data_IF_073736060597
#
_entry.id   IF_073736060597
#
_cell.length_a   1.000
_cell.length_b   1.000
_cell.length_c   1.000
_cell.angle_alpha   90.00
_cell.angle_beta   90.00
_cell.angle_gamma   90.00
#
_symmetry.space_group_name_H-M   'P 1'
#
loop_
_entity.id
_entity.type
_entity.pdbx_description
1 polymer ?
#
# COMPACT_ATOMS: atom_id res chain seq x y z
N UNK A 1 -24.09 -25.65 -12.42
CA UNK A 1 -25.53 -26.66 -13.19
C UNK A 1 -25.16 -27.51 -11.80
N UNK A 2 -24.15 -27.88 -11.07
CA UNK A 2 -24.21 -28.47 -9.77
C UNK A 2 -24.58 -28.12 -8.80
N UNK A 3 -25.85 -28.46 -7.80
CA UNK A 3 -26.22 -28.13 -6.56
C UNK A 3 -25.26 -28.80 -5.70
N UNK A 4 -24.78 -29.63 -5.82
CA UNK A 4 -23.48 -30.06 -5.01
C UNK A 4 -22.48 -29.28 -4.57
N UNK A 5 -21.72 -28.98 -5.69
CA UNK A 5 -20.70 -28.12 -5.64
C UNK A 5 -21.16 -26.27 -5.17
N UNK A 6 -22.46 -25.70 -5.37
CA UNK A 6 -22.93 -24.49 -4.96
C UNK A 6 -23.20 -24.87 -3.45
N UNK A 7 -23.83 -25.59 -3.00
CA UNK A 7 -23.94 -25.43 -1.11
C UNK A 7 -22.09 -25.59 -0.48
N UNK A 8 -21.18 -26.33 -1.09
CA UNK A 8 -19.81 -26.72 -0.52
C UNK A 8 -19.45 -25.16 -0.39
N UNK A 9 -19.25 -24.60 -1.57
CA UNK A 9 -19.08 -23.03 -1.44
C UNK A 9 -19.94 -22.17 -1.18
N UNK A 10 -21.03 -22.15 -0.46
CA UNK A 10 -21.36 -21.28 0.01
C UNK A 10 -21.63 -21.82 1.76
N UNK A 11 -21.37 -22.86 1.97
CA UNK A 11 -20.85 -23.52 3.39
C UNK A 11 -19.03 -22.97 3.67
N UNK A 12 -18.32 -23.16 2.82
CA UNK A 12 -17.00 -22.71 2.75
C UNK A 12 -16.82 -21.37 3.02
N UNK A 13 -17.37 -20.55 1.90
CA UNK A 13 -17.14 -18.78 2.01
C UNK A 13 -18.23 -18.55 3.50
N UNK A 14 -18.97 -18.99 4.17
CA UNK A 14 -19.29 -18.54 5.37
C UNK A 14 -18.70 -18.52 6.42
N UNK A 15 -17.64 -20.62 5.96
CA UNK A 15 -16.53 -20.38 7.08
C UNK A 15 -15.36 -19.23 7.63
N UNK A 16 -14.97 -18.95 6.27
CA UNK A 16 -13.92 -18.46 6.06
C UNK A 16 -14.62 -16.86 6.28
N UNK A 17 -15.66 -16.36 5.84
CA UNK A 17 -16.11 -15.17 6.26
C UNK A 17 -16.44 -14.92 7.86
N UNK A 18 -16.66 -16.23 8.52
CA UNK A 18 -16.98 -16.12 9.97
C UNK A 18 -15.46 -15.92 10.73
N UNK A 19 -14.26 -16.12 9.87
CA UNK A 19 -13.11 -16.19 10.47
C UNK A 19 -12.09 -14.57 10.07
N UNK A 20 -13.03 -14.20 9.13
CA UNK A 20 -12.62 -12.62 8.89
C UNK A 20 -13.27 -11.60 9.48
N UNK A 21 -14.97 -12.20 10.11
CA UNK A 21 -15.57 -11.33 10.42
C UNK A 21 -14.97 -10.14 11.80
N UNK A 22 -14.33 -10.32 12.38
CA UNK A 22 -13.32 -9.41 12.97
C UNK A 22 -12.93 -8.53 12.83
N UNK A 23 -12.17 -8.77 11.54
CA UNK A 23 -10.99 -8.04 10.50
C UNK A 23 -12.75 -7.48 10.18
N UNK A 24 -13.44 -7.66 9.18
CA UNK A 24 -14.49 -6.57 8.75
C UNK A 24 -15.27 -5.82 9.80
N UNK A 25 -14.93 -5.85 11.10
CA UNK A 25 -15.59 -5.39 11.93
C UNK A 25 -14.92 -4.44 12.15
N UNK A 26 -13.45 -4.34 11.88
CA UNK A 26 -12.39 -3.50 12.47
C UNK A 26 -12.10 -1.96 10.80
N UNK A 27 -12.38 -2.59 9.48
CA UNK A 27 -12.23 -1.95 8.92
C UNK A 27 -13.77 -1.42 8.37
N UNK A 28 -15.01 -2.20 8.48
CA UNK A 28 -16.71 -1.54 7.48
C UNK A 28 -17.13 -1.12 8.82
N UNK A 29 -16.80 -1.12 9.87
CA UNK A 29 -17.81 -1.14 11.16
C UNK A 29 -18.69 -2.09 11.55
N UNK A 30 -18.97 -2.33 12.60
CA UNK A 30 -19.97 -3.44 13.49
C UNK A 30 -21.00 -3.73 12.28
N UNK A 31 -21.95 -2.93 12.01
CA UNK A 31 -23.28 -2.81 11.43
C UNK A 31 -23.05 -3.43 9.91
N UNK A 32 -22.14 -2.82 8.87
CA UNK A 32 -21.35 -3.10 7.71
C UNK A 32 -21.26 -5.03 7.79
N UNK A 33 -20.59 -5.04 8.61
CA UNK A 33 -19.78 -6.54 8.71
C UNK A 33 -20.36 -7.23 8.91
N UNK A 34 -21.38 -7.18 9.94
CA UNK A 34 -22.88 -7.98 10.61
C UNK A 34 -23.65 -8.37 9.38
N UNK A 35 -23.81 -6.84 8.22
CA UNK A 35 -24.92 -7.49 7.23
C UNK A 35 -24.38 -8.02 6.48
N UNK A 36 -22.60 -8.38 6.09
CA UNK A 36 -22.05 -8.89 4.92
C UNK A 36 -22.46 -10.77 5.80
N UNK A 37 -22.31 -10.92 6.93
CA UNK A 37 -22.36 -12.21 7.98
C UNK A 37 -23.84 -12.44 7.58
N UNK A 38 -25.07 -11.43 7.46
CA UNK A 38 -26.30 -12.25 7.38
C UNK A 38 -26.47 -12.37 5.66
N UNK A 39 -25.57 -11.84 4.96
CA UNK A 39 -26.08 -12.36 2.91
C UNK A 39 -24.67 -13.72 2.99
N UNK A 40 -24.17 -13.86 3.85
CA UNK A 40 -23.17 -15.79 3.79
C UNK A 40 -24.49 -16.17 4.08
N UNK A 41 -24.79 -16.29 5.52
CA UNK A 41 -25.80 -16.75 5.94
C UNK A 41 -27.32 -17.30 4.68
N UNK A 42 -27.72 -16.27 4.11
CA UNK A 42 -28.63 -15.80 3.04
C UNK A 42 -28.41 -17.37 1.83
N UNK A 43 -26.81 -16.64 1.74
CA UNK A 43 -26.43 -17.33 0.28
C UNK A 43 -26.47 -18.94 0.48
N UNK A 44 -25.94 -19.63 1.95
CA UNK A 44 -25.94 -21.13 2.28
C UNK A 44 -27.60 -21.21 2.54
N UNK A 45 -28.51 -20.43 3.05
CA UNK A 45 -29.92 -20.82 2.73
C UNK A 45 -30.40 -21.37 1.72
N UNK A 46 -30.01 -20.38 0.27
CA UNK A 46 -30.34 -20.31 -0.80
C UNK A 46 -30.34 -21.82 -1.25
N UNK A 47 -28.67 -21.60 -0.80
CA UNK A 47 -28.28 -23.29 -1.48
C UNK A 47 -28.39 -24.56 -0.92
N UNK A 48 -28.99 -24.42 0.41
CA UNK A 48 -29.26 -25.07 0.97
C UNK A 48 -31.03 -25.54 0.53
N UNK A 49 -32.05 -25.11 -0.27
CA UNK A 49 -33.38 -24.60 -0.76
C UNK A 49 -33.24 -25.79 -1.84
N UNK A 50 -31.67 -26.01 -2.28
CA UNK A 50 -31.82 -26.94 -3.67
C UNK A 50 -31.79 -28.34 -3.41
N UNK A 51 -31.99 -28.72 -2.22
CA UNK A 51 -32.74 -30.10 -1.41
C UNK A 51 -34.24 -30.09 -1.40
N UNK A 52 -34.97 -29.13 -1.56
CA UNK A 52 -36.04 -28.34 -2.05
C UNK A 52 -36.97 -28.77 -2.81
N UNK A 53 -36.51 -29.39 -3.89
CA UNK A 53 -36.24 -29.23 -5.12
C UNK A 53 -36.87 -27.51 -5.84
N UNK A 54 -35.82 -26.92 -5.72
CA UNK A 54 -35.92 -25.29 -6.55
C UNK A 54 -34.84 -25.57 -7.63
N UNK A 55 -35.43 -25.04 -8.77
CA UNK A 55 -34.91 -25.36 -9.78
C UNK A 55 -32.93 -24.28 -9.77
N UNK A 56 -32.25 -25.03 -10.62
CA UNK A 56 -30.91 -24.25 -10.70
C UNK A 56 -30.89 -22.83 -10.76
N UNK A 57 -31.69 -22.85 -12.39
CA UNK A 57 -32.52 -21.31 -13.06
C UNK A 57 -32.45 -20.44 -11.49
N UNK A 58 -33.66 -20.77 -10.70
CA UNK A 58 -34.07 -19.63 -9.74
C UNK A 58 -32.40 -20.04 -8.42
N UNK A 59 -31.82 -20.74 -8.08
CA UNK A 59 -30.86 -20.97 -7.08
C UNK A 59 -29.91 -19.85 -7.66
N UNK A 60 -29.29 -19.53 -9.19
CA UNK A 60 -28.70 -19.00 -9.63
C UNK A 60 -28.56 -17.19 -9.29
N UNK A 61 -30.11 -17.42 -9.85
CA UNK A 61 -30.60 -15.71 -9.47
C UNK A 61 -30.63 -15.42 -8.10
N UNK A 62 -31.08 -15.86 -7.61
CA UNK A 62 -31.23 -15.29 -5.68
C UNK A 62 -29.76 -15.05 -5.49
N UNK A 63 -28.62 -16.30 -5.73
CA UNK A 63 -27.37 -16.06 -5.50
C UNK A 63 -26.97 -14.98 -6.04
N UNK A 64 -27.14 -14.73 -7.51
CA UNK A 64 -26.80 -13.28 -7.54
C UNK A 64 -27.23 -12.76 -7.04
N UNK A 65 -28.50 -12.31 -6.59
CA UNK A 65 -29.01 -10.67 -5.95
C UNK A 65 -28.31 -10.60 -5.07
N UNK A 66 -27.86 -12.18 -3.45
CA UNK A 66 -27.04 -11.66 -2.91
C UNK A 66 -25.49 -11.18 -3.18
N UNK A 67 -24.68 -11.52 -3.99
CA UNK A 67 -23.42 -11.29 -4.58
C UNK A 67 -23.67 -9.40 -4.67
N UNK A 68 -24.95 -9.37 -5.52
CA UNK A 68 -25.16 -7.86 -5.86
C UNK A 68 -25.01 -6.57 -4.40
N UNK A 69 -25.68 -7.26 -3.04
CA UNK A 69 -25.70 -6.60 -2.31
C UNK A 69 -24.61 -6.84 -1.73
N UNK A 70 -23.75 -7.66 -1.58
CA UNK A 70 -22.43 -7.75 -0.87
C UNK A 70 -21.39 -6.61 -1.45
N UNK A 71 -21.59 -6.89 -3.26
CA UNK A 71 -20.44 -6.00 -3.72
C UNK A 71 -20.82 -4.20 -3.76
N UNK A 72 -22.10 -4.35 -3.53
CA UNK A 72 -22.42 -3.05 -3.15
C UNK A 72 -21.58 -2.44 -1.74
N UNK A 73 -21.99 -3.20 -0.85
CA UNK A 73 -20.60 -2.79 0.49
C UNK A 73 -19.46 -2.83 0.59
N UNK A 74 -18.95 -3.42 -0.35
CA UNK A 74 -17.69 -3.83 -0.52
C UNK A 74 -16.86 -2.72 -0.88
N UNK A 75 -17.82 -2.27 -2.11
CA UNK A 75 -17.93 -1.00 -3.29
C UNK A 75 -17.83 0.02 -2.25
N UNK A 76 -18.46 0.48 -1.67
CA UNK A 76 -19.11 1.82 -0.59
C UNK A 76 -17.91 1.84 -0.12
N UNK A 77 -17.27 0.95 0.80
CA UNK A 77 -16.22 0.91 1.73
C UNK A 77 -15.01 0.98 0.85
N UNK A 78 -14.54 1.00 -0.41
CA UNK A 78 -13.45 1.25 -1.02
C UNK A 78 -13.63 2.80 -1.83
N UNK A 79 -14.28 3.73 -1.31
CA UNK A 79 -14.44 5.04 -1.88
C UNK A 79 -15.10 5.39 -3.16
N UNK A 80 -15.54 4.12 -3.83
CA UNK A 80 -16.19 4.17 -4.98
C UNK A 80 -17.49 5.11 -5.24
N UNK A 81 -17.65 6.08 -5.31
CA UNK A 81 -18.73 7.22 -5.54
C UNK A 81 -19.75 5.95 -6.78
N UNK A 82 -21.15 6.68 -6.25
CA UNK A 82 -22.14 5.34 -6.60
C UNK A 82 -22.77 5.30 -7.70
N UNK A 83 -22.07 5.84 -8.50
CA UNK A 83 -22.74 5.20 -10.37
C UNK A 83 -22.65 4.15 -10.69
N UNK A 84 -24.07 3.64 -11.41
CA UNK A 84 -23.70 2.30 -11.62
C UNK A 84 -22.40 2.09 -12.55
N UNK A 85 -21.98 3.11 -13.41
CA UNK A 85 -20.95 3.22 -14.17
C UNK A 85 -19.25 2.42 -13.63
N UNK A 86 -19.11 3.56 -12.64
CA UNK A 86 -18.21 3.10 -11.73
C UNK A 86 -18.23 1.94 -11.10
N UNK A 87 -18.98 1.35 -10.82
CA UNK A 87 -19.26 0.25 -9.81
C UNK A 87 -18.91 -0.81 -10.80
N UNK A 88 -19.34 -0.84 -12.18
CA UNK A 88 -18.87 -1.75 -13.07
C UNK A 88 -17.78 -2.04 -13.05
N UNK A 89 -17.40 -0.59 -13.59
CA UNK A 89 -15.61 -0.89 -14.10
C UNK A 89 -14.95 -0.97 -12.92
N UNK A 90 -15.18 -0.54 -12.10
CA UNK A 90 -14.18 -1.11 -10.96
C UNK A 90 -14.35 -2.33 -10.57
N UNK A 91 -15.77 -3.14 -10.33
CA UNK A 91 -16.19 -4.61 -10.50
C UNK A 91 -15.21 -5.27 -11.64
N UNK A 92 -15.13 -5.12 -12.25
CA UNK A 92 -14.48 -5.46 -13.63
C UNK A 92 -13.52 -5.61 -13.69
N UNK A 93 -12.54 -4.15 -13.29
CA UNK A 93 -11.28 -4.15 -12.79
C UNK A 93 -10.55 -5.03 -11.91
N UNK A 94 -11.35 -5.35 -10.87
CA UNK A 94 -10.95 -6.59 -9.53
C UNK A 94 -10.68 -7.46 -10.29
N UNK A 95 -12.04 -7.74 -10.94
CA UNK A 95 -12.06 -9.64 -11.58
C UNK A 95 -10.53 -9.24 -12.46
N UNK A 96 -10.49 -8.56 -13.23
CA UNK A 96 -9.24 -9.20 -14.48
C UNK A 96 -7.89 -9.01 -13.46
N UNK A 97 -7.88 -8.43 -12.44
CA UNK A 97 -6.83 -8.58 -11.47
C UNK A 97 -6.76 -9.95 -10.69
N UNK A 98 -7.84 -10.09 -10.07
CA UNK A 98 -8.02 -11.43 -9.69
C UNK A 98 -8.09 -12.87 -10.89
N UNK A 99 -8.48 -12.80 -12.19
CA UNK A 99 -7.63 -14.01 -13.39
C UNK A 99 -6.56 -13.58 -13.28
N UNK A 100 -5.82 -12.23 -13.20
CA UNK A 100 -3.93 -12.63 -13.57
C UNK A 100 -3.54 -12.99 -12.11
N UNK A 101 -4.15 -13.36 -10.70
CA UNK A 101 -3.63 -14.06 -9.63
C UNK A 101 -3.89 -15.02 -9.90
N UNK A 102 -5.11 -15.60 -10.02
CA UNK A 102 -5.62 -17.19 -9.69
C UNK A 102 -4.97 -17.77 -11.08
N UNK A 103 -4.69 -17.34 -12.08
CA UNK A 103 -4.49 -18.34 -13.60
C UNK A 103 -2.67 -18.47 -13.38
N UNK A 104 -2.66 -18.26 -12.93
CA UNK A 104 -0.42 -17.91 -12.62
C UNK A 104 -0.39 -19.43 -11.89
N UNK A 105 -1.49 -19.42 -10.96
CA UNK A 105 -1.08 -20.67 -9.70
C UNK A 105 -2.03 -21.78 -10.07
N UNK A 106 -3.05 -21.39 -11.04
CA UNK A 106 -3.86 -22.62 -11.52
C UNK A 106 -3.25 -23.64 -12.83
N UNK A 107 -2.31 -23.06 -13.87
CA UNK A 107 -1.76 -23.63 -14.69
C UNK A 107 0.00 -23.36 -15.09
N UNK A 108 0.09 -24.63 -15.72
CA UNK A 108 1.41 -24.73 -15.58
C UNK A 108 2.29 -24.44 -17.16
N UNK A 109 3.59 -24.04 -16.92
CA UNK A 109 3.62 -23.26 -18.46
C UNK A 109 3.22 -24.44 -19.71
N UNK A 110 2.84 -25.45 -19.42
CA UNK A 110 2.75 -26.43 -20.32
C UNK A 110 0.91 -26.63 -20.98
N UNK A 111 0.33 -25.65 -20.12
CA UNK A 111 -1.21 -25.73 -20.27
C UNK A 111 -2.17 -26.66 -19.17
N UNK A 112 -0.91 -27.22 -18.38
CA UNK A 112 -1.77 -28.44 -17.21
C UNK A 112 -2.30 -27.38 -16.42
N UNK A 113 -3.51 -27.88 -16.20
CA UNK A 113 -4.05 -27.34 -14.66
C UNK A 113 -3.18 -27.80 -13.80
N UNK A 114 -2.84 -27.65 -12.58
CA UNK A 114 -2.02 -27.59 -11.30
C UNK A 114 -2.68 -27.72 -9.85
N UNK A 115 -3.50 -26.77 -10.19
CA UNK A 115 -4.42 -26.11 -8.99
C UNK A 115 -5.71 -26.29 -9.59
N UNK A 116 -6.80 -27.09 -9.31
CA UNK A 116 -8.15 -26.99 -9.91
C UNK A 116 -9.08 -26.03 -8.98
N UNK A 117 -8.62 -25.62 -7.93
CA UNK A 117 -9.09 -24.58 -6.84
C UNK A 117 -9.24 -23.58 -7.67
N UNK A 118 -7.66 -22.62 -8.18
CA UNK A 118 -7.63 -21.68 -8.69
C UNK A 118 -8.16 -20.96 -9.99
N UNK A 119 -8.06 -22.28 -11.05
CA UNK A 119 -8.46 -22.75 -12.25
C UNK A 119 -10.02 -22.03 -12.61
N UNK A 120 -10.70 -23.08 -11.10
CA UNK A 120 -11.95 -22.58 -10.87
C UNK A 120 -12.47 -21.30 -10.71
N UNK A 121 -11.27 -20.66 -9.96
CA UNK A 121 -11.83 -19.18 -9.04
C UNK A 121 -11.69 -18.07 -10.42
N UNK A 122 -10.13 -18.34 -11.33
CA UNK A 122 -9.62 -17.70 -12.40
C UNK A 122 -11.33 -18.33 -13.67
N UNK A 123 -12.02 -19.08 -14.07
CA UNK A 123 -13.05 -18.80 -14.35
C UNK A 123 -14.42 -18.24 -14.18
N UNK A 124 -14.82 -18.45 -12.73
CA UNK A 124 -15.67 -17.32 -11.74
C UNK A 124 -15.17 -15.91 -12.70
N UNK A 125 -14.08 -15.44 -11.80
CA UNK A 125 -13.66 -14.36 -12.05
C UNK A 125 -13.66 -13.82 -13.64
N UNK A 126 -13.11 -14.52 -14.72
CA UNK A 126 -13.32 -14.09 -16.06
C UNK A 126 -15.24 -14.22 -16.53
N UNK A 127 -15.53 -15.09 -16.66
CA UNK A 127 -16.99 -15.11 -16.65
C UNK A 127 -17.84 -14.26 -15.62
N UNK A 128 -17.12 -13.54 -14.44
CA UNK A 128 -17.99 -12.49 -13.72
C UNK A 128 -17.69 -11.32 -13.97
N UNK A 129 -16.80 -11.32 -14.99
CA UNK A 129 -16.19 -9.93 -15.36
C UNK A 129 -16.98 -9.40 -16.41
N UNK A 130 -16.94 -10.32 -17.59
CA UNK A 130 -18.28 -10.71 -19.02
C UNK A 130 -20.00 -10.17 -18.72
N UNK A 131 -20.02 -10.96 -17.08
CA UNK A 131 -21.34 -11.11 -16.31
C UNK A 131 -21.79 -9.40 -15.78
N UNK A 132 -20.65 -8.64 -15.54
CA UNK A 132 -20.69 -7.29 -14.89
C UNK A 132 -21.15 -6.54 -16.62
N UNK A 133 -19.97 -6.61 -17.40
CA UNK A 133 -20.26 -5.84 -18.47
C UNK A 133 -21.66 -5.60 -19.23
N UNK A 134 -22.12 -7.03 -19.23
CA UNK A 134 -23.53 -7.41 -20.10
C UNK A 134 -24.51 -6.69 -19.07
N UNK A 135 -24.76 -7.08 -17.93
CA UNK A 135 -25.66 -6.45 -17.24
C UNK A 135 -25.87 -4.63 -17.40
N UNK A 136 -24.31 -4.17 -17.48
CA UNK A 136 -24.27 -2.47 -17.68
C UNK A 136 -23.69 -2.44 -18.63
N UNK A 137 -24.53 -2.64 -19.70
CA UNK A 137 -24.19 -2.48 -21.32
C UNK A 137 -25.01 -1.25 -21.81
N UNK A 138 -26.13 -1.36 -21.04
CA UNK A 138 -26.62 0.32 -21.57
C UNK A 138 -25.94 1.31 -21.06
N UNK A 139 -25.44 1.61 -20.21
CA UNK A 139 -24.96 2.55 -19.83
C UNK A 139 -23.46 2.51 -19.75
N UNK A 140 -22.58 1.51 -19.80
CA UNK A 140 -21.16 1.41 -20.22
C UNK A 140 -21.35 1.63 -22.16
N UNK A 141 -21.86 1.65 -22.90
CA UNK A 141 -21.94 2.08 -24.61
C UNK A 141 -22.49 3.62 -24.79
N UNK A 142 -23.25 3.92 -23.40
CA UNK A 142 -23.52 5.47 -22.79
C UNK A 142 -22.33 6.14 -23.12
N UNK A 143 -21.25 5.79 -22.24
CA UNK A 143 -20.04 5.93 -22.17
C UNK A 143 -18.90 6.49 -23.41
N UNK A 144 -18.99 4.88 -23.80
CA UNK A 144 -18.16 4.96 -25.51
C UNK A 144 -18.69 3.42 -26.06
N UNK A 145 -19.56 3.44 -26.46
CA UNK A 145 -19.70 2.58 -27.53
C UNK A 145 -18.66 1.31 -28.29
N UNK A 146 -17.61 2.80 -29.00
CA UNK A 146 -16.37 1.83 -28.88
C UNK A 146 -15.62 1.17 -28.40
N UNK A 147 -15.46 1.72 -26.76
CA UNK A 147 -14.48 1.24 -26.24
C UNK A 147 -15.30 -0.21 -25.41
N UNK A 148 -16.82 0.53 -24.93
CA UNK A 148 -17.54 -0.86 -24.55
C UNK A 148 -17.13 -2.28 -25.59
N UNK A 149 -17.32 -1.90 -26.49
CA UNK A 149 -17.21 -2.84 -27.75
C UNK A 149 -16.32 -3.58 -28.01
N UNK A 150 -15.01 -3.06 -27.68
CA UNK A 150 -13.86 -3.59 -27.44
C UNK A 150 -13.62 -4.55 -26.29
N UNK A 151 -14.20 -4.00 -25.53
CA UNK A 151 -13.92 -4.44 -23.55
C UNK A 151 -14.78 -5.78 -23.89
N UNK A 152 -15.92 -6.01 -24.05
CA UNK A 152 -16.56 -7.04 -24.30
C UNK A 152 -16.10 -8.43 -24.91
N UNK A 153 -15.19 -7.64 -26.16
CA UNK A 153 -14.43 -8.41 -27.39
C UNK A 153 -13.57 -9.23 -26.55
N UNK A 154 -12.64 -7.99 -25.84
CA UNK A 154 -11.65 -8.74 -25.14
C UNK A 154 -11.67 -9.23 -23.57
N UNK A 155 -12.82 -9.20 -22.70
CA UNK A 155 -13.52 -10.12 -21.53
C UNK A 155 -14.04 -11.54 -22.14
N UNK A 156 -14.66 -11.78 -23.41
CA UNK A 156 -15.04 -12.72 -24.23
C UNK A 156 -13.68 -13.87 -24.57
N UNK A 157 -12.75 -12.86 -24.75
CA UNK A 157 -11.75 -13.53 -25.56
C UNK A 157 -10.61 -14.41 -24.43
N UNK A 158 -10.92 -13.35 -23.20
CA UNK A 158 -10.58 -13.93 -22.00
C UNK A 158 -10.41 -15.27 -21.57
N UNK A 159 -11.89 -15.45 -21.27
CA UNK A 159 -12.84 -16.22 -20.91
C UNK A 159 -12.49 -17.55 -21.86
N UNK A 160 -12.15 -16.95 -23.34
CA UNK A 160 -11.83 -18.54 -24.44
C UNK A 160 -10.62 -18.60 -24.36
N UNK A 161 -9.47 -17.86 -23.65
CA UNK A 161 -8.39 -18.09 -23.32
C UNK A 161 -7.90 -19.35 -22.10
N UNK A 162 -8.58 -18.89 -20.69
CA UNK A 162 -8.94 -19.73 -19.51
C UNK A 162 -9.75 -21.26 -20.24
N UNK A 163 -10.71 -21.20 -20.60
CA UNK A 163 -11.41 -22.32 -21.16
C UNK A 163 -10.80 -23.22 -21.81
N UNK A 164 -9.92 -22.48 -22.88
CA UNK A 164 -8.67 -23.33 -23.92
C UNK A 164 -7.45 -23.59 -23.02
N UNK A 165 -7.31 -23.49 -21.56
CA UNK A 165 -6.20 -23.78 -21.09
C UNK A 165 -4.99 -22.84 -21.75
N UNK A 166 -5.11 -21.70 -22.47
CA UNK A 166 -3.96 -20.89 -23.11
C UNK A 166 -2.53 -20.57 -22.00
N UNK A 167 -1.96 -20.57 -22.69
CA UNK A 167 -0.81 -19.97 -21.79
C UNK A 167 -0.41 -18.77 -21.19
N UNK A 168 -0.04 -19.13 -20.40
CA UNK A 168 -0.11 -18.01 -19.05
C UNK A 168 -0.30 -16.27 -19.89
N UNK A 169 0.86 -15.94 -20.48
CA UNK A 169 1.38 -14.75 -20.80
C UNK A 169 0.09 -14.71 -21.58
N UNK A 170 -0.50 -15.17 -22.59
CA UNK A 170 -1.90 -14.74 -23.48
C UNK A 170 -3.10 -14.29 -22.69
N UNK A 171 -3.36 -15.17 -21.40
CA UNK A 171 -4.56 -14.77 -20.36
C UNK A 171 -4.02 -13.22 -19.95
N UNK A 172 -2.69 -13.26 -19.41
CA UNK A 172 -2.30 -12.14 -18.37
C UNK A 172 -2.44 -10.41 -19.53
N UNK A 173 -1.83 -10.80 -20.65
CA UNK A 173 -2.03 -9.67 -21.45
C UNK A 173 -3.21 -9.59 -21.67
N UNK A 174 -3.77 -10.55 -21.88
CA UNK A 174 -5.42 -10.00 -22.54
C UNK A 174 -6.04 -9.33 -21.34
N UNK A 175 -5.77 -9.88 -19.69
CA UNK A 175 -6.28 -8.89 -18.97
C UNK A 175 -6.08 -7.04 -19.01
N UNK A 176 -4.45 -7.66 -19.32
CA UNK A 176 -3.94 -6.08 -19.29
C UNK A 176 -4.36 -5.31 -20.15
N UNK A 177 -4.87 -5.95 -21.24
CA UNK A 177 -5.21 -5.22 -22.56
C UNK A 177 -6.72 -4.44 -21.95
N UNK A 178 -7.48 -5.49 -21.62
CA UNK A 178 -8.96 -5.04 -20.91
C UNK A 178 -8.75 -4.04 -19.95
N UNK A 179 -7.85 -4.22 -19.00
CA UNK A 179 -8.10 -2.81 -17.96
C UNK A 179 -7.51 -1.37 -18.89
N UNK A 180 -6.71 -1.63 -19.58
CA UNK A 180 -6.45 -0.23 -20.28
C UNK A 180 -8.00 0.15 -20.92
N UNK A 181 -8.46 -1.17 -21.45
CA UNK A 181 -10.00 -0.39 -21.66
C UNK A 181 -10.73 0.38 -20.83
N UNK A 182 -11.16 -0.93 -19.82
CA UNK A 182 -12.13 -0.24 -18.59
C UNK A 182 -11.56 0.83 -18.10
N UNK A 183 -10.06 1.37 -18.04
CA UNK A 183 -9.52 2.78 -18.20
C UNK A 183 -9.94 3.76 -18.34
N UNK A 184 -10.06 3.65 -19.99
CA UNK A 184 -10.05 4.07 -21.10
C UNK A 184 -11.83 5.10 -20.85
N UNK A 185 -13.03 3.64 -20.27
CA UNK A 185 -14.37 4.01 -20.06
C UNK A 185 -14.49 4.91 -18.59
N UNK A 186 -13.63 3.89 -17.84
CA UNK A 186 -13.56 5.24 -16.49
C UNK A 186 -13.72 6.70 -16.84
N UNK A 187 -12.54 7.10 -17.81
CA UNK A 187 -12.17 8.29 -18.08
C UNK A 187 -13.33 8.89 -18.64
N UNK A 188 -13.95 8.49 -19.35
CA UNK A 188 -15.22 8.87 -20.61
C UNK A 188 -16.46 8.89 -19.57
N UNK A 189 -16.16 8.76 -17.78
CA UNK A 189 -17.55 8.52 -17.18
C UNK A 189 -17.71 10.03 -16.40
N UNK A 190 -16.68 10.47 -16.45
CA UNK A 190 -16.88 12.10 -15.39
C UNK A 190 -15.92 11.80 -14.20
N UNK A 191 -15.97 12.81 -13.28
CA UNK A 191 -15.13 12.45 -12.27
C UNK A 191 -15.88 11.50 -11.19
N UNK A 192 -17.16 11.26 -11.25
CA UNK A 192 -18.06 9.65 -11.12
C UNK A 192 -17.31 8.50 -11.28
N UNK A 193 -16.23 8.21 -12.00
CA UNK A 193 -15.82 6.99 -12.56
C UNK A 193 -14.39 7.07 -12.44
N UNK A 194 -13.72 7.71 -12.47
CA UNK A 194 -12.69 7.25 -12.15
C UNK A 194 -12.17 6.67 -10.89
N UNK A 195 -12.21 5.06 -10.76
CA UNK A 195 -11.41 4.46 -9.50
C UNK A 195 -9.69 5.09 -8.96
N UNK A 196 -10.20 6.43 -8.25
CA UNK A 196 -8.63 6.66 -7.74
C UNK A 196 -7.79 6.08 -7.18
N UNK A 197 -8.52 5.28 -6.47
CA UNK A 197 -7.85 4.52 -5.47
C UNK A 197 -7.06 3.25 -6.29
N UNK A 198 -7.81 2.94 -7.49
CA UNK A 198 -6.83 1.78 -8.62
C UNK A 198 -5.79 2.35 -9.22
N UNK A 199 -5.37 3.84 -9.32
CA UNK A 199 -4.33 4.16 -9.42
C UNK A 199 -3.40 4.46 -8.29
N UNK A 200 -4.14 4.59 -7.26
CA UNK A 200 -2.43 4.58 -6.04
C UNK A 200 -2.35 3.56 -6.20
N UNK A 201 -2.93 2.25 -5.95
CA UNK A 201 -2.68 0.49 -5.84
C UNK A 201 -1.41 0.03 -6.89
N UNK A 202 -2.13 0.55 -8.28
CA UNK A 202 -1.37 0.52 -9.29
C UNK A 202 0.13 1.14 -9.38
N UNK A 203 0.42 2.70 -8.72
CA UNK A 203 1.65 3.13 -8.55
C UNK A 203 2.04 3.04 -7.43
N UNK A 204 2.14 2.81 -6.43
CA UNK A 204 2.50 1.62 -4.95
C UNK A 204 3.30 0.69 -5.88
N UNK A 205 2.35 -0.44 -6.49
CA UNK A 205 2.91 -1.92 -7.04
C UNK A 205 4.26 -1.30 -7.97
N UNK A 206 3.76 -0.05 -9.16
CA UNK A 206 4.99 -0.25 -10.21
C UNK A 206 6.50 0.65 -9.31
N UNK A 207 6.03 1.00 -8.25
CA UNK A 207 7.16 1.90 -7.38
C UNK A 207 7.96 0.92 -7.06
N UNK A 208 7.55 -0.02 -6.37
CA UNK A 208 8.06 -1.37 -5.13
C UNK A 208 8.67 -1.74 -6.41
N UNK A 209 8.16 -2.49 -7.72
CA UNK A 209 8.84 -3.12 -8.77
C UNK A 209 10.21 -2.62 -9.19
N UNK A 210 10.07 -1.08 -9.40
CA UNK A 210 11.36 -0.16 -9.82
C UNK A 210 12.16 -0.36 -8.74
N UNK A 211 11.55 -0.28 -7.60
CA UNK A 211 12.93 -0.38 -6.74
C UNK A 211 13.52 -1.87 -6.45
N UNK A 212 12.75 -2.24 -6.88
CA UNK A 212 13.67 -4.32 -6.85
C UNK A 212 13.97 -4.33 -8.36
N UNK A 213 13.82 -3.91 -9.66
CA UNK A 213 14.39 -3.67 -10.28
C UNK A 213 15.80 -3.37 -10.55
N UNK A 214 15.39 -1.95 -10.03
CA UNK A 214 17.37 -1.02 -9.77
C UNK A 214 17.58 -1.63 -8.25
N UNK A 215 17.36 -2.52 -7.45
CA UNK A 215 18.55 -3.31 -6.18
C UNK A 215 19.41 -3.95 -7.35
N UNK A 216 18.54 -4.92 -8.08
CA UNK A 216 19.18 -5.87 -9.23
C UNK A 216 20.03 -5.77 -10.06
N UNK A 217 20.21 -4.20 -10.23
CA UNK A 217 21.14 -3.38 -11.74
C UNK A 217 20.32 -3.33 -12.64
N UNK A 218 19.14 -3.43 -13.08
CA UNK A 218 18.06 -3.03 -14.16
C UNK A 218 17.68 -1.68 -13.96
N UNK A 219 18.63 -1.14 -13.97
CA UNK A 219 18.01 0.33 -14.41
C UNK A 219 17.25 1.06 -15.40
N UNK A 220 17.22 0.05 -16.31
CA UNK A 220 16.28 0.83 -17.65
C UNK A 220 15.23 0.39 -17.25
N UNK A 221 15.22 -1.07 -16.82
CA UNK A 221 13.79 -1.72 -16.28
C UNK A 221 12.84 -0.85 -15.09
N UNK A 222 13.58 -0.22 -13.95
CA UNK A 222 13.55 0.68 -13.16
C UNK A 222 13.07 2.41 -13.72
N UNK A 223 13.62 2.56 -14.90
CA UNK A 223 13.07 3.56 -15.39
C UNK A 223 11.75 3.29 -15.91
N UNK A 224 11.73 2.44 -16.50
CA UNK A 224 10.37 2.47 -17.93
C UNK A 224 9.22 2.22 -16.69
N UNK A 225 9.63 1.48 -15.33
CA UNK A 225 7.99 1.43 -14.21
C UNK A 225 8.38 2.88 -13.64
N UNK A 226 9.09 3.39 -13.07
CA UNK A 226 8.57 4.91 -12.80
C UNK A 226 7.76 5.84 -13.93
N UNK A 227 8.50 5.84 -14.70
CA UNK A 227 7.65 6.77 -15.67
C UNK A 227 6.49 5.62 -16.00
N UNK A 228 6.38 4.86 -16.19
CA UNK A 228 4.72 4.27 -16.02
C UNK A 228 3.54 4.86 -14.97
N UNK A 229 4.57 4.63 -13.66
CA UNK A 229 3.78 5.06 -12.57
C UNK A 229 3.71 6.28 -12.42
N UNK A 230 3.91 7.10 -13.42
CA UNK A 230 4.26 8.92 -13.52
C UNK A 230 3.19 8.99 -14.89
N UNK A 231 3.41 8.50 -15.61
CA UNK A 231 2.83 9.34 -16.91
C UNK A 231 1.76 8.46 -17.53
N UNK A 232 1.36 6.90 -17.27
CA UNK A 232 0.31 6.52 -17.32
C UNK A 232 -0.61 6.10 -15.84
N UNK A 233 -0.12 7.07 -15.07
CA UNK A 233 -0.86 6.42 -13.39
C UNK A 233 -1.37 7.91 -12.88
N UNK A 234 -0.65 8.79 -12.40
CA UNK A 234 -0.12 9.82 -11.56
C UNK A 234 -0.30 10.62 -12.38
N UNK A 235 -1.05 11.16 -13.94
CA UNK A 235 -0.91 12.29 -14.00
C UNK A 235 -2.90 12.26 -14.37
N UNK A 236 -3.30 11.24 -14.01
CA UNK A 236 -4.69 11.22 -14.16
C UNK A 236 -4.94 11.54 -12.54
N UNK A 237 -4.31 11.67 -11.32
CA UNK A 237 -4.41 12.09 -10.29
C UNK A 237 -4.23 13.33 -9.84
N UNK A 238 -3.41 14.17 -11.05
CA UNK A 238 -2.91 15.36 -10.32
C UNK A 238 -4.43 16.48 -10.63
N UNK A 239 -4.90 16.39 -11.59
CA UNK A 239 -6.58 16.99 -11.16
C UNK A 239 -7.12 16.91 -9.94
N UNK A 240 -7.51 15.96 -9.66
CA UNK A 240 -8.37 15.86 -8.71
C UNK A 240 -8.06 16.29 -7.07
N UNK A 241 -6.01 15.52 -7.17
CA UNK A 241 -5.06 15.97 -6.06
C UNK A 241 -5.59 17.42 -6.30
N UNK A 242 -5.40 18.22 -6.82
CA UNK A 242 -5.26 19.47 -7.09
C UNK A 242 -6.47 20.73 -6.74
N UNK A 243 -7.93 19.97 -7.11
CA UNK A 243 -9.04 20.76 -6.46
C UNK A 243 -9.15 20.70 -5.07
N UNK A 244 -8.05 19.79 -3.92
CA UNK A 244 -8.16 19.65 -2.36
C UNK A 244 -6.78 20.23 -1.80
N UNK A 245 -5.64 20.03 -2.82
CA UNK A 245 -5.06 20.38 -2.27
C UNK A 245 -3.91 20.84 -3.28
N UNK A 246 -3.62 22.02 -3.63
CA UNK A 246 -2.27 22.17 -4.69
C UNK A 246 -0.84 22.07 -4.58
N UNK A 247 -0.39 22.19 -3.70
CA UNK A 247 0.73 21.93 -2.99
C UNK A 247 1.20 20.45 -2.83
N UNK A 248 0.32 19.64 -1.93
CA UNK A 248 0.72 18.38 -2.40
C UNK A 248 0.62 17.68 -3.80
N UNK A 249 0.07 18.05 -4.84
CA UNK A 249 -0.50 17.90 -6.10
C UNK A 249 1.10 18.02 -6.79
N UNK A 250 1.69 19.41 -6.70
CA UNK A 250 3.07 19.54 -7.35
C UNK A 250 4.08 19.11 -6.38
N UNK A 251 3.87 18.90 -5.05
CA UNK A 251 5.31 18.02 -4.19
C UNK A 251 5.30 16.29 -4.91
N UNK A 252 4.19 15.93 -5.34
CA UNK A 252 4.46 14.46 -5.76
C UNK A 252 4.39 14.41 -7.40
N UNK A 253 4.30 15.72 -8.13
CA UNK A 253 4.16 15.49 -9.07
C UNK A 253 6.01 15.84 -9.75
N UNK A 254 6.34 16.72 -8.87
CA UNK A 254 8.10 17.10 -9.17
C UNK A 254 9.01 16.13 -8.64
N UNK A 255 8.16 14.68 -7.79
CA UNK A 255 9.21 13.80 -6.96
C UNK A 255 9.12 12.59 -7.96
N UNK A 256 7.79 12.50 -8.43
CA UNK A 256 7.62 11.43 -9.60
C UNK A 256 8.40 11.51 -10.80
N UNK A 257 8.02 12.75 -11.93
CA UNK A 257 8.21 12.99 -12.80
C UNK A 257 9.84 13.33 -13.29
N UNK A 258 10.13 13.93 -12.02
CA UNK A 258 11.69 14.77 -12.19
C UNK A 258 12.68 14.20 -11.46
N UNK A 259 12.79 13.74 -10.22
CA UNK A 259 13.31 13.88 -8.98
C UNK A 259 13.73 12.35 -9.00
N UNK A 260 13.06 11.55 -9.08
CA UNK A 260 12.27 9.62 -8.71
C UNK A 260 13.43 9.64 -10.41
N UNK A 261 13.32 10.14 -11.39
CA UNK A 261 13.16 9.36 -12.72
C UNK A 261 14.87 9.80 -12.79
N UNK A 262 15.36 11.29 -12.65
CA UNK A 262 16.96 11.82 -12.70
C UNK A 262 17.78 11.16 -11.67
N UNK A 263 17.49 10.84 -10.85
CA UNK A 263 17.89 9.70 -9.74
C UNK A 263 18.45 8.28 -10.40
N UNK A 264 17.20 7.79 -10.71
CA UNK A 264 17.73 6.52 -11.22
C UNK A 264 18.58 6.74 -12.71
N UNK A 265 18.42 7.58 -13.65
CA UNK A 265 19.26 8.04 -14.42
C UNK A 265 20.75 8.20 -14.28
N UNK A 266 21.19 8.95 -13.15
CA UNK A 266 21.97 9.67 -12.70
C UNK A 266 22.80 7.83 -11.77
N UNK A 267 22.17 7.01 -11.37
CA UNK A 267 22.71 6.23 -11.32
C UNK A 267 23.01 6.51 -9.33
N UNK A 268 22.21 6.77 -8.63
CA UNK A 268 22.04 7.34 -7.76
C UNK A 268 21.89 6.35 -6.88
N UNK A 269 22.38 6.39 -5.22
CA UNK A 269 22.30 5.06 -4.66
C UNK A 269 21.26 4.57 -3.96
N UNK A 270 21.09 3.06 -3.82
CA UNK A 270 19.71 2.84 -3.62
C UNK A 270 19.00 3.20 -2.87
N UNK A 271 19.61 3.27 -1.59
CA UNK A 271 19.30 3.46 -0.08
C UNK A 271 18.56 5.22 -0.48
N UNK A 272 19.16 6.07 -1.90
CA UNK A 272 18.59 7.15 -2.09
C UNK A 272 17.20 7.12 -2.52
N UNK A 273 17.14 6.21 -3.57
CA UNK A 273 16.11 5.73 -4.58
C UNK A 273 15.17 5.61 -3.39
N UNK A 274 15.80 4.09 -2.78
CA UNK A 274 14.40 3.87 -1.69
C UNK A 274 13.37 4.54 -0.66
N UNK A 275 14.66 5.81 -0.44
CA UNK A 275 13.80 6.71 0.72
C UNK A 275 12.78 7.84 -0.59
N UNK A 276 13.08 8.22 -1.54
CA UNK A 276 12.45 9.14 -2.60
C UNK A 276 11.38 8.21 -2.67
N UNK A 277 10.97 6.93 -3.14
CA UNK A 277 10.14 5.76 -3.22
C UNK A 277 9.32 5.92 -2.04
N UNK A 278 10.04 5.94 -0.73
CA UNK A 278 9.01 5.95 0.71
C UNK A 278 8.13 7.10 1.00
N UNK A 279 8.92 9.02 0.28
CA UNK A 279 8.61 10.01 0.01
C UNK A 279 7.43 10.13 -0.37
N UNK A 280 7.51 9.78 -2.30
CA UNK A 280 6.28 9.44 -2.97
C UNK A 280 5.27 8.66 -2.18
N UNK A 281 5.37 7.68 -1.70
CA UNK A 281 4.14 7.00 -1.88
C UNK A 281 3.22 7.01 -0.45
N UNK A 282 4.05 7.91 0.93
CA UNK A 282 2.93 8.79 1.86
C UNK A 282 2.66 9.90 1.73
N UNK A 283 3.41 10.98 -0.25
CA UNK A 283 2.46 11.82 0.18
C UNK A 283 1.29 11.17 -0.98
N UNK A 284 1.24 10.10 -1.58
CA UNK A 284 -0.01 9.43 -2.15
C UNK A 284 -0.82 8.36 -1.18
N UNK A 285 -0.62 8.20 -0.26
CA UNK A 285 -1.10 7.66 1.36
C UNK A 285 -2.32 9.23 1.44
N UNK A 286 -1.69 10.13 1.59
CA UNK A 286 -2.19 11.28 1.49
C UNK A 286 -3.21 11.61 1.16
N UNK A 287 -2.74 11.87 -0.44
CA UNK A 287 -3.85 11.88 -1.44
C UNK A 287 -4.47 11.23 -1.23
N UNK A 288 -4.77 9.90 -1.42
CA UNK A 288 -5.76 8.87 -1.25
C UNK A 288 -6.98 9.28 -0.13
N UNK A 289 -6.52 9.46 0.84
CA UNK A 289 -7.17 9.52 2.24
C UNK A 289 -7.49 11.12 2.03
N UNK A 290 -7.38 12.03 1.45
CA UNK A 290 -8.20 13.24 0.56
C UNK A 290 -8.97 13.09 0.03
N UNK A 291 -8.86 12.67 -1.07
CA UNK A 291 -9.63 12.11 -2.07
C UNK A 291 -10.99 11.62 -2.00
N UNK A 292 -10.40 10.10 -0.78
CA UNK A 292 -11.81 8.92 -0.40
C UNK A 292 -12.35 9.66 0.56
N UNK A 293 -12.22 10.91 1.32
CA UNK A 293 -12.90 10.85 2.60
C UNK A 293 -12.76 10.26 3.54
N UNK A 294 -12.25 8.97 3.86
CA UNK A 294 -11.35 8.84 4.82
C UNK A 294 -10.52 9.81 5.71
N UNK A 295 -11.03 9.72 7.17
CA UNK A 295 -10.63 10.38 8.34
C UNK A 295 -9.14 9.17 8.43
N UNK A 296 -8.24 9.84 9.16
CA UNK A 296 -7.00 9.10 8.85
C UNK A 296 -7.72 8.19 10.04
N UNK A 297 -7.17 7.08 9.63
CA UNK A 297 -7.83 5.57 10.82
C UNK A 297 -7.16 5.77 11.47
N UNK A 298 -6.92 5.99 12.88
CA UNK A 298 -6.28 5.95 13.81
C UNK A 298 -6.50 4.24 14.12
N UNK A 299 -5.43 3.50 13.57
CA UNK A 299 -5.45 2.41 13.36
C UNK A 299 -5.05 2.39 15.08
N UNK A 300 -6.19 1.42 15.60
CA UNK A 300 -5.39 0.34 16.70
C UNK A 300 -4.89 -0.89 16.33
N UNK A 301 -3.74 -0.59 16.66
CA UNK A 301 -2.56 -1.76 16.85
C UNK A 301 -2.69 -3.06 15.97
N UNK A 302 -1.66 -2.87 14.81
CA UNK A 302 -1.23 -4.15 14.06
C UNK A 302 -0.05 -5.05 15.07
N UNK A 303 -0.06 -6.58 14.75
CA UNK A 303 1.12 -6.88 15.36
C UNK A 303 1.79 -6.95 14.29
N UNK A 304 2.64 -6.06 14.40
CA UNK A 304 4.42 -5.84 14.03
C UNK A 304 4.97 -6.26 12.61
N UNK A 305 4.45 -5.85 11.70
CA UNK A 305 5.65 -5.89 11.10
C UNK A 305 5.89 -4.25 10.49
N UNK A 306 7.15 -4.08 10.81
CA UNK A 306 8.08 -3.04 10.90
C UNK A 306 7.67 -1.95 9.85
N UNK A 307 6.49 -0.60 10.46
CA UNK A 307 6.31 0.60 9.64
C UNK A 307 7.79 1.35 9.57
N UNK A 308 8.84 1.21 8.39
CA UNK A 308 10.18 1.46 8.55
C UNK A 308 9.93 3.24 8.35
N UNK A 309 9.57 4.07 9.78
CA UNK A 309 9.82 4.98 10.15
C UNK A 309 11.67 4.94 10.00
N UNK A 310 12.39 6.09 9.07
CA UNK A 310 13.81 6.08 8.94
C UNK A 310 14.62 5.28 9.93
N UNK A 311 15.33 4.18 9.50
CA UNK A 311 15.63 3.34 10.20
C UNK A 311 16.85 4.26 11.13
N UNK A 312 17.32 3.94 12.20
CA UNK A 312 18.38 4.65 13.07
C UNK A 312 20.31 4.18 12.45
N UNK A 313 20.18 3.98 11.12
CA UNK A 313 20.80 3.64 10.87
C UNK A 313 22.41 3.25 11.48
N UNK A 314 23.30 4.40 12.33
CA UNK A 314 24.19 4.41 12.55
C UNK A 314 24.21 3.96 14.55
N UNK A 315 22.80 3.80 14.90
CA UNK A 315 22.72 3.02 16.17
C UNK A 315 22.53 1.47 16.14
N UNK A 316 21.51 1.09 15.10
CA UNK A 316 22.04 -0.38 14.21
C UNK A 316 22.94 -0.55 13.72
N UNK A 317 23.80 -0.02 12.87
CA UNK A 317 25.31 -0.57 12.70
C UNK A 317 26.03 -0.78 14.22
N UNK A 318 26.06 0.00 15.19
CA UNK A 318 26.89 0.00 16.16
C UNK A 318 25.90 -0.78 17.83
N UNK A 319 25.05 -1.30 17.22
CA UNK A 319 24.58 -2.03 18.30
C UNK A 319 23.83 -3.29 17.75
N UNK A 320 24.25 -3.87 16.02
CA UNK A 320 24.05 -4.84 15.83
C UNK A 320 22.36 -5.37 15.34
N UNK A 321 21.68 -4.64 15.80
CA UNK A 321 20.42 -4.74 15.21
C UNK A 321 19.52 -3.85 15.40
N UNK A 322 18.55 -3.43 14.53
CA UNK A 322 17.19 -2.66 14.86
C UNK A 322 16.38 -3.52 15.88
N UNK A 323 16.48 -4.54 16.40
CA UNK A 323 15.95 -4.87 17.75
C UNK A 323 16.94 -4.72 18.98
N UNK A 324 17.62 -3.79 19.06
CA UNK A 324 18.55 -3.71 19.90
C UNK A 324 18.04 -2.72 21.22
N UNK A 325 17.96 -3.18 22.21
CA UNK A 325 17.33 -2.15 23.56
C UNK A 325 17.77 -0.77 23.11
N UNK A 326 19.14 -0.41 22.69
CA UNK A 326 19.61 0.51 22.82
C UNK A 326 18.35 1.43 21.57
N UNK A 327 18.49 0.70 20.32
CA UNK A 327 17.99 1.32 18.62
C UNK A 327 16.12 1.11 19.48
N UNK A 328 15.33 0.52 19.91
CA UNK A 328 14.23 0.49 20.41
C UNK A 328 13.75 1.93 21.71
N UNK A 329 14.87 1.41 22.25
CA UNK A 329 15.07 3.13 23.49
C UNK A 329 14.40 4.29 22.63
N UNK A 330 15.69 4.22 21.09
CA UNK A 330 15.27 5.20 20.45
C UNK A 330 14.09 5.91 19.54
N UNK A 331 13.34 4.87 19.57
CA UNK A 331 12.01 4.40 18.52
C UNK A 331 10.93 4.95 19.52
N UNK A 332 11.26 4.86 20.46
CA UNK A 332 10.24 4.64 22.01
C UNK A 332 10.25 6.36 21.77
N UNK A 333 11.52 6.32 22.47
CA UNK A 333 11.18 8.31 22.73
C UNK A 333 10.58 8.96 21.65
N UNK A 334 11.45 8.93 20.15
CA UNK A 334 11.07 9.85 19.25
C UNK A 334 9.41 10.02 18.58
N UNK A 335 8.81 8.25 18.90
CA UNK A 335 7.38 8.00 18.63
C UNK A 335 6.49 8.61 19.75
N UNK A 336 6.77 8.10 20.97
CA UNK A 336 5.87 8.30 22.09
C UNK A 336 6.18 9.72 22.96
N UNK A 337 7.35 10.31 22.68
CA UNK A 337 7.56 11.67 23.44
C UNK A 337 7.59 12.97 21.85
N UNK A 338 8.00 12.64 21.52
CA UNK A 338 9.48 13.85 20.50
C UNK A 338 7.61 14.18 19.49
N UNK A 339 7.58 12.73 18.59
CA UNK A 339 6.35 12.82 17.71
C UNK A 339 5.17 13.46 18.21
N UNK A 340 4.65 13.70 19.50
CA UNK A 340 3.47 13.73 20.18
C UNK A 340 3.68 15.52 20.13
N UNK A 341 3.86 16.05 19.65
CA UNK A 341 4.30 17.46 19.79
C UNK A 341 4.61 18.04 18.29
N UNK A 342 4.12 18.75 18.31
CA UNK A 342 4.20 19.78 16.62
C UNK A 342 5.75 20.47 16.30
N UNK A 343 6.22 20.84 17.59
CA UNK A 343 7.30 21.39 18.09
C UNK A 343 8.37 19.92 17.70
N UNK A 344 8.50 19.21 18.01
CA UNK A 344 9.33 17.94 18.00
C UNK A 344 9.21 17.33 16.64
N UNK A 345 7.72 17.54 15.77
CA UNK A 345 7.92 16.71 14.32
C UNK A 345 8.90 17.37 13.63
N UNK A 346 8.21 19.35 13.98
CA UNK A 346 9.23 19.89 13.02
C UNK A 346 10.89 20.14 13.31
N UNK A 347 11.31 19.65 14.26
CA UNK A 347 12.91 19.27 14.97
C UNK A 347 13.13 17.97 14.39
N UNK A 348 12.32 16.83 14.43
CA UNK A 348 12.45 15.61 13.55
C UNK A 348 12.67 15.77 12.03
N UNK A 349 11.89 16.63 11.80
CA UNK A 349 11.93 16.54 9.82
C UNK A 349 12.97 17.53 9.72
N UNK A 350 13.70 18.25 10.30
CA UNK A 350 15.55 18.89 10.10
C UNK A 350 16.02 18.25 10.65
N UNK A 351 16.25 17.43 11.68
CA UNK A 351 17.11 16.61 12.27
C UNK A 351 17.24 15.50 10.99
N UNK A 352 15.95 14.52 10.95
CA UNK A 352 16.34 13.53 9.86
C UNK A 352 16.83 13.67 8.40
N UNK A 353 16.36 14.82 7.51
CA UNK A 353 17.34 15.34 6.82
C UNK A 353 18.85 15.73 6.61
N UNK A 354 19.10 16.39 8.04
CA UNK A 354 20.89 16.48 8.18
C UNK A 354 21.24 14.91 8.49
N UNK A 355 20.42 14.16 9.48
CA UNK A 355 20.97 12.80 9.55
C UNK A 355 21.10 11.98 8.45
N UNK A 356 20.23 11.61 7.72
CA UNK A 356 20.25 10.67 6.49
C UNK A 356 21.27 10.82 5.60
N UNK A 357 21.74 12.69 5.72
CA UNK A 357 22.47 12.95 4.55
C UNK A 357 23.74 12.63 4.84
N UNK A 358 24.56 12.41 5.68
CA UNK A 358 25.42 11.23 6.17
C UNK A 358 25.95 9.96 6.77
N UNK A 359 24.70 9.62 7.52
CA UNK A 359 24.38 8.38 8.77
C UNK A 359 24.72 7.15 7.42
N UNK A 360 24.53 6.80 6.86
CA UNK A 360 24.59 5.54 5.23
C UNK A 360 25.85 5.36 5.49
N UNK A 361 26.58 6.49 5.41
CA UNK A 361 28.16 6.52 5.18
C UNK A 361 28.80 6.11 6.26
N UNK A 362 28.12 6.26 7.60
CA UNK A 362 28.95 6.32 8.66
C UNK A 362 28.66 4.80 9.35
N UNK A 363 27.15 4.56 8.52
CA UNK A 363 26.86 2.78 9.45
C UNK A 363 27.59 1.69 8.41
N UNK A 364 27.66 2.06 7.25
CA UNK A 364 28.58 1.56 5.73
C UNK A 364 30.35 1.49 6.53
N UNK A 365 31.05 2.43 7.44
CA UNK A 365 31.88 2.42 7.91
C UNK A 365 32.32 1.68 9.27
N UNK A 366 30.83 1.81 10.14
CA UNK A 366 31.08 0.64 11.31
C UNK A 366 30.94 -0.70 10.79
N UNK A 367 30.13 -0.96 9.96
CA UNK A 367 30.02 -2.35 9.76
C UNK A 367 31.71 -3.06 9.23
N UNK A 368 32.44 -2.26 8.31
CA UNK A 368 33.44 -2.66 7.58
C UNK A 368 34.60 -2.51 8.58
N UNK A 369 34.59 -1.67 9.91
CA UNK A 369 35.64 -1.59 10.90
C UNK A 369 35.30 -1.51 12.26
N UNK A 370 35.13 -2.93 13.23
CA UNK A 370 34.69 -2.80 14.25
C UNK A 370 35.80 -1.99 15.58
N UNK A 371 36.74 -1.35 15.45
CA UNK A 371 37.11 -0.55 15.93
C UNK A 371 36.91 0.96 16.06
N UNK A 372 36.06 1.19 15.11
CA UNK A 372 35.48 2.43 14.30
C UNK A 372 34.45 2.19 15.05
N UNK A 373 33.42 0.81 14.82
CA UNK A 373 32.32 1.05 15.79
C UNK A 373 32.14 1.11 17.14
N UNK A 374 33.37 0.40 17.71
CA UNK A 374 33.64 0.74 19.19
C UNK A 374 33.64 1.81 19.98
N UNK A 375 34.41 2.81 18.74
CA UNK A 375 34.60 4.44 18.95
C UNK A 375 32.94 4.84 18.60
N UNK A 376 32.20 4.69 17.66
CA UNK A 376 30.84 5.09 17.91
C UNK A 376 30.41 4.97 19.10
N UNK A 377 30.19 3.71 19.41
CA UNK A 377 29.11 2.96 20.39
C UNK A 377 29.77 3.55 21.91
N UNK A 378 30.81 3.86 22.35
CA UNK A 378 31.37 4.89 23.40
C UNK A 378 30.84 6.80 23.12
N UNK A 379 30.75 6.60 22.04
CA UNK A 379 30.44 8.57 21.60
C UNK A 379 29.12 8.57 21.79
N UNK A 380 28.34 7.27 21.57
CA UNK A 380 27.16 7.30 21.51
C UNK A 380 26.12 7.24 22.78
N UNK A 381 27.04 6.29 24.10
CA UNK A 381 26.67 6.07 24.93
C UNK A 381 26.29 7.05 26.35
N UNK A 382 26.86 8.59 26.31
CA UNK A 382 26.63 9.68 26.56
C UNK A 382 25.25 10.21 25.91
N UNK A 383 25.05 10.31 24.74
CA UNK A 383 23.68 10.39 23.97
C UNK A 383 22.73 10.12 24.71
N UNK A 384 22.88 8.78 24.74
CA UNK A 384 21.76 7.98 24.69
C UNK A 384 21.19 7.98 26.55
N UNK A 385 22.21 8.25 27.27
CA UNK A 385 22.15 8.30 28.74
C UNK A 385 21.41 9.92 29.28
N UNK A 386 21.74 10.84 28.18
CA UNK A 386 20.73 11.58 28.22
C UNK A 386 19.46 11.97 28.03
N UNK A 387 19.19 11.17 27.24
CA UNK A 387 17.95 10.86 26.56
C UNK A 387 17.24 10.17 27.53
N UNK A 388 17.06 9.41 28.22
CA UNK A 388 16.37 8.74 29.68
C UNK A 388 15.83 9.89 30.39
N UNK A 389 16.59 11.37 29.94
CA UNK A 389 16.05 12.81 31.33
C UNK A 389 14.47 12.99 30.65
N UNK A 390 14.57 12.86 28.71
CA UNK A 390 12.94 12.95 28.13
C UNK A 390 11.66 11.71 28.79
N UNK A 391 12.62 10.77 29.39
CA UNK A 391 11.59 8.99 29.41
C UNK A 391 11.03 9.71 30.81
N UNK A 392 11.66 10.45 31.75
CA UNK A 392 11.28 10.56 33.43
C UNK A 392 10.44 11.90 32.97
N UNK A 393 10.68 12.97 32.54
CA UNK A 393 10.04 14.31 32.17
C UNK A 393 8.67 13.86 32.11
N UNK A 394 7.74 14.38 33.12
CA UNK A 394 6.16 14.67 32.01
C UNK A 394 5.84 15.56 31.38
N UNK A 395 5.86 15.67 30.32
CA UNK A 395 5.83 16.31 29.01
C UNK A 395 4.39 16.23 28.53
N UNK A 396 3.72 16.97 29.03
CA UNK A 396 1.91 17.19 28.87
C UNK A 396 2.27 18.58 28.00
N UNK A 397 2.63 19.06 27.66
CA UNK A 397 2.64 20.49 26.57
C UNK A 397 4.02 20.43 25.85
N UNK A 398 3.28 21.78 25.05
CA UNK A 398 4.36 21.85 23.53
C UNK A 398 5.54 22.70 24.60
N UNK A 399 5.39 23.76 25.37
CA UNK A 399 6.18 24.63 26.40
C UNK A 399 7.78 23.50 26.72
N UNK A 400 6.92 22.84 27.40
CA UNK A 400 7.77 21.59 28.10
C UNK A 400 8.65 20.72 27.53
N UNK A 401 7.81 20.15 25.86
CA UNK A 401 9.04 19.52 24.70
C UNK A 401 10.67 20.69 24.72
N UNK A 402 9.86 21.78 24.37
CA UNK A 402 10.66 22.71 23.68
C UNK A 402 11.90 23.17 25.23
N UNK A 403 11.33 23.04 26.33
CA UNK A 403 12.45 23.20 27.59
C UNK A 403 13.05 22.18 27.93
N UNK A 404 12.62 21.12 28.01
CA UNK A 404 13.63 19.85 28.52
C UNK A 404 14.19 19.76 26.80
N UNK A 405 13.63 19.51 25.18
CA UNK A 405 14.45 18.94 24.19
C UNK A 405 15.45 20.29 24.27
N UNK A 406 15.89 21.70 24.74
CA UNK A 406 16.90 22.56 24.33
C UNK A 406 17.62 21.99 25.65
N UNK A 407 16.92 21.86 26.79
CA UNK A 407 18.27 21.82 28.20
C UNK A 407 18.85 20.01 27.58
N UNK A 408 18.38 19.18 27.08
CA UNK A 408 19.06 17.58 26.72
C UNK A 408 19.91 17.80 25.49
N UNK A 409 19.73 18.99 24.55
CA UNK A 409 20.64 19.62 23.75
C UNK A 409 21.67 20.37 24.23
N UNK A 410 21.28 20.90 25.05
CA UNK A 410 22.93 21.87 25.60
C UNK A 410 23.31 21.08 26.47
N UNK A 411 23.01 19.88 27.51
CA UNK A 411 23.60 19.11 28.25
C UNK A 411 24.37 18.28 26.98
N UNK A 412 23.77 17.70 26.01
CA UNK A 412 25.00 17.41 25.00
C UNK A 412 25.97 18.14 24.15
N UNK A 413 25.69 18.88 24.00
CA UNK A 413 27.01 20.36 23.92
C UNK A 413 27.89 20.46 24.84
N UNK A 414 27.44 20.29 26.28
CA UNK A 414 27.96 20.75 27.38
C UNK A 414 29.75 18.83 27.82
N UNK A 415 28.57 18.33 27.50
CA UNK A 415 29.48 16.64 27.66
C UNK A 415 30.63 16.98 26.27
N UNK A 416 29.48 16.57 24.61
CA UNK A 416 30.97 16.88 24.01
C UNK A 416 32.18 17.20 23.45
N UNK A 417 31.77 18.69 23.67
CA UNK A 417 33.02 20.51 23.50
C UNK A 417 32.90 20.59 25.05
N UNK A 418 32.56 20.86 25.65
CA UNK A 418 33.29 21.59 27.19
C UNK A 418 33.91 21.34 28.04
N UNK A 419 33.15 19.77 28.04
CA UNK A 419 34.23 18.82 28.98
C UNK A 419 35.26 18.25 28.77
N UNK A 420 35.53 17.94 27.78
CA UNK A 420 36.65 18.07 26.88
C UNK A 420 38.16 19.04 26.88
N UNK A 421 37.46 19.98 26.40
CA UNK A 421 38.16 21.37 26.40
C UNK A 421 38.49 22.10 27.50
N UNK A 422 37.64 21.65 29.13
CA UNK A 422 38.34 22.07 30.17
C UNK A 422 39.46 20.91 30.62
N UNK A 423 39.21 20.21 30.18
CA UNK A 423 40.13 18.70 30.74
C UNK A 423 41.30 19.07 29.97
N UNK A 424 41.45 19.26 28.02
CA UNK A 424 42.63 19.78 27.65
C UNK A 424 43.23 21.05 28.14
N UNK A 425 42.43 22.00 28.71
CA UNK A 425 42.94 22.94 29.43
C UNK A 425 43.71 22.93 30.55
N UNK A 426 43.47 22.00 31.36
CA UNK A 426 44.04 21.60 32.77
C UNK A 426 44.80 20.77 32.74
N UNK A 427 45.42 20.07 31.56
CA UNK A 427 45.96 19.29 30.91
C UNK A 427 47.55 20.16 30.53
N UNK A 428 47.28 20.80 29.83
CA UNK A 428 48.21 21.81 29.19
C UNK A 428 48.95 22.83 29.93
N UNK A 429 47.98 22.84 31.24
CA UNK A 429 48.39 23.86 32.51
C UNK A 429 48.75 23.27 33.60
N UNK A 430 49.24 22.12 33.18
CA UNK A 430 49.96 21.11 33.78
C UNK A 430 51.38 20.67 33.51
N UNK A 431 51.58 20.20 32.33
CA UNK A 431 52.33 19.84 31.47
C UNK A 431 53.18 21.64 31.22
#
# INVERSE_FOLDING_TARGET
DDTYSAKKYAYEGLYYYRTLHPYAVDSVGSTKANTLMNYMIEAKAVSDSANDGVSVSQLTSEMKSIKKEVEKIVMEHNGISGTPEALALAGIADRLTLVKLEYVDAIDNSGNVINDMEYAETVAFAGGAVEIADENAEVLSAISSSDFSALQSKLSSIVSNVDSKAAIYIVLSGADDATVIVKNLQLGAGEGGANLGSYFDTIDRLLITAQAAYANGDSDLAFELVSEAYLDNYEFLEAPIAEIDTDLMHKIEDNMREELRNMIKSSSSYNLIEAQILMITNDLDTADSLLTGGTPTAEAAPVASETSGGGCLIATATFGSEMAPQVQFLREIRDNTVLQTESGTSFMTGFNQFYYSFSPAIADYERENTVFKEAVKITLTPLLTSLTLLQYADIDSESEMLGYGISVILLNIGMYFVAPAVLIMKVRKRV
#
